data_IF_057589211569
#
_entry.id   IF_057589211569
#
_cell.length_a   1.000
_cell.length_b   1.000
_cell.length_c   1.000
_cell.angle_alpha   90.00
_cell.angle_beta   90.00
_cell.angle_gamma   90.00
#
_symmetry.space_group_name_H-M   'P 1'
#
loop_
_entity.id
_entity.type
_entity.pdbx_description
1 polymer ?
#
# COMPACT_ATOMS: atom_id res chain seq x y z
N UNK A 1 -21.81 -19.36 9.76
CA UNK A 1 -22.02 -17.94 10.56
C UNK A 1 -20.20 -17.57 10.77
N UNK A 2 -19.86 -16.45 9.88
CA UNK A 2 -18.34 -16.06 10.61
C UNK A 2 -18.19 -15.72 11.43
N UNK A 3 -17.45 -16.16 12.28
CA UNK A 3 -17.04 -15.60 13.90
C UNK A 3 -16.54 -14.48 14.05
N UNK A 4 -17.62 -13.48 14.03
CA UNK A 4 -17.37 -11.67 14.25
C UNK A 4 -16.84 -11.91 15.30
N UNK A 5 -15.12 -11.77 16.07
CA UNK A 5 -14.78 -11.54 17.21
C UNK A 5 -14.49 -9.85 17.19
N UNK A 6 -15.49 -9.17 18.41
CA UNK A 6 -15.36 -7.79 19.09
C UNK A 6 -13.90 -7.36 19.57
N UNK A 7 -13.15 -6.21 19.61
CA UNK A 7 -11.81 -6.39 20.44
C UNK A 7 -12.11 -5.02 21.65
N UNK A 8 -11.68 -5.01 22.76
CA UNK A 8 -12.09 -4.31 23.44
C UNK A 8 -11.04 -3.20 23.61
N UNK A 9 -11.37 -1.74 23.65
CA UNK A 9 -10.27 -0.84 23.65
C UNK A 9 -8.74 -0.71 24.06
N UNK A 10 -9.06 -1.86 25.22
CA UNK A 10 -7.31 -2.37 25.86
C UNK A 10 -7.35 -3.31 24.91
N UNK A 11 -7.44 -4.30 24.51
CA UNK A 11 -6.76 -5.30 23.35
C UNK A 11 -6.17 -4.44 21.92
N UNK A 12 -6.78 -3.54 21.67
CA UNK A 12 -6.45 -2.68 20.69
C UNK A 12 -5.51 -1.70 20.88
N UNK A 13 -5.59 -1.58 22.05
CA UNK A 13 -3.96 -0.65 22.53
C UNK A 13 -2.84 -1.49 22.60
N UNK A 14 -3.05 -2.84 22.93
CA UNK A 14 -2.10 -3.53 23.09
C UNK A 14 -1.21 -4.18 21.81
N UNK A 15 -2.38 -4.51 20.64
CA UNK A 15 -1.40 -3.93 19.38
C UNK A 15 -1.31 -3.37 18.58
N UNK A 16 -1.32 -2.15 18.92
CA UNK A 16 -0.64 -0.88 18.23
C UNK A 16 0.85 -1.17 18.91
N UNK A 17 1.81 -1.20 18.07
CA UNK A 17 2.81 -1.38 17.84
C UNK A 17 3.57 0.31 18.37
N UNK A 18 4.62 0.32 19.57
CA UNK A 18 5.26 1.47 20.41
C UNK A 18 6.40 1.16 19.21
N UNK A 19 6.81 2.43 18.93
CA UNK A 19 8.13 2.67 18.95
C UNK A 19 8.96 2.36 19.82
N UNK A 20 10.52 1.61 19.47
CA UNK A 20 11.50 1.87 20.72
C UNK A 20 12.02 3.21 20.72
N UNK A 21 13.08 3.43 21.93
CA UNK A 21 13.44 5.07 22.14
C UNK A 21 14.48 5.38 21.16
N UNK A 22 14.76 4.03 20.37
CA UNK A 22 16.23 4.36 19.68
C UNK A 22 15.46 4.30 17.62
N UNK A 23 14.35 4.07 17.45
CA UNK A 23 13.64 3.97 16.50
C UNK A 23 13.96 5.30 15.38
N UNK A 24 14.11 5.05 14.25
CA UNK A 24 14.84 6.15 13.17
C UNK A 24 13.43 5.38 12.08
N UNK A 25 13.35 6.45 11.06
CA UNK A 25 11.99 6.70 10.18
C UNK A 25 12.26 5.51 9.26
N UNK A 26 13.27 4.24 9.10
CA UNK A 26 13.09 3.10 8.14
C UNK A 26 12.94 1.63 9.14
N UNK A 27 12.99 1.76 10.50
CA UNK A 27 12.84 0.91 11.46
C UNK A 27 11.60 0.94 11.78
N UNK A 28 10.84 2.00 12.36
CA UNK A 28 9.39 2.03 11.88
C UNK A 28 8.74 1.68 11.10
N UNK A 29 9.23 1.13 10.01
CA UNK A 29 8.60 0.62 9.02
C UNK A 29 8.50 1.75 7.65
N UNK A 30 8.11 1.19 6.41
CA UNK A 30 8.36 2.03 5.47
C UNK A 30 6.64 1.65 5.03
N UNK A 31 6.09 2.54 3.69
CA UNK A 31 5.14 2.08 2.83
C UNK A 31 5.16 2.99 1.55
N UNK A 32 5.10 1.96 0.67
CA UNK A 32 5.00 1.95 -0.63
C UNK A 32 3.32 2.19 -1.20
N UNK A 33 2.85 3.22 -1.08
CA UNK A 33 1.72 3.12 -1.51
C UNK A 33 1.23 3.46 -3.13
N UNK A 34 1.36 2.75 -3.85
CA UNK A 34 0.73 2.93 -5.08
C UNK A 34 -0.82 3.48 -5.94
N UNK A 35 -1.37 4.35 -5.69
CA UNK A 35 -2.75 4.93 -5.49
C UNK A 35 -3.30 6.09 -5.94
N UNK A 36 -3.98 6.77 -6.06
CA UNK A 36 -4.63 8.05 -6.41
C UNK A 36 -4.75 7.77 -8.12
N UNK A 37 -5.20 8.58 -8.81
CA UNK A 37 -5.28 9.00 -10.46
C UNK A 37 -5.69 10.04 -10.74
N UNK A 38 -5.34 10.59 -12.08
CA UNK A 38 -5.77 12.03 -12.03
C UNK A 38 -7.02 12.38 -11.85
N UNK A 39 -8.27 11.25 -11.44
CA UNK A 39 -9.78 11.86 -11.46
C UNK A 39 -10.13 11.70 -9.67
N UNK A 40 -8.80 10.66 -9.19
CA UNK A 40 -8.95 10.71 -7.68
C UNK A 40 -7.74 10.91 -6.99
N UNK A 41 -7.21 11.98 -6.97
CA UNK A 41 -6.13 12.41 -6.67
C UNK A 41 -5.86 12.13 -4.79
N UNK A 42 -7.19 12.89 -4.57
CA UNK A 42 -7.01 13.03 -2.70
C UNK A 42 -6.96 11.90 -2.12
N UNK A 43 -7.29 10.73 -2.66
CA UNK A 43 -7.77 9.24 -2.40
C UNK A 43 -5.78 9.02 -2.30
N UNK A 44 -4.96 9.52 -2.73
CA UNK A 44 -3.92 9.47 -2.41
C UNK A 44 -3.12 10.24 -1.60
N UNK A 45 -3.67 11.28 -0.96
CA UNK A 45 -3.41 11.93 0.34
C UNK A 45 -4.21 11.04 1.46
N UNK A 46 -5.38 10.97 1.44
CA UNK A 46 -5.75 10.04 2.59
C UNK A 46 -5.15 8.93 2.90
N UNK A 47 -4.97 7.77 2.04
CA UNK A 47 -3.85 6.95 1.68
C UNK A 47 -2.17 6.84 2.32
N UNK A 48 -1.81 7.93 1.76
CA UNK A 48 -0.52 8.47 2.66
C UNK A 48 -1.09 8.67 4.03
N UNK A 49 -1.97 9.89 4.16
CA UNK A 49 -1.91 10.35 5.89
C UNK A 49 -2.29 8.75 6.88
N UNK A 50 -2.90 7.96 6.07
CA UNK A 50 -3.55 7.28 6.84
C UNK A 50 -2.75 6.12 7.62
N UNK A 51 -1.51 6.18 6.26
CA UNK A 51 -0.02 5.21 6.67
C UNK A 51 0.16 5.69 7.78
N UNK A 52 0.88 7.08 7.37
CA UNK A 52 1.62 8.20 8.72
C UNK A 52 0.86 8.09 10.05
N UNK A 53 -0.49 7.93 10.15
CA UNK A 53 -0.82 7.80 11.45
C UNK A 53 -0.71 6.25 12.09
N UNK A 54 -0.58 5.72 11.10
CA UNK A 54 -0.47 3.97 11.86
C UNK A 54 0.79 3.92 11.75
N UNK A 55 1.82 4.76 11.92
CA UNK A 55 3.11 4.66 12.36
C UNK A 55 4.14 4.35 11.29
N UNK A 56 4.10 4.46 10.19
CA UNK A 56 4.75 4.29 8.88
C UNK A 56 5.71 5.49 9.04
N UNK A 57 7.19 5.18 9.07
CA UNK A 57 8.31 6.61 9.42
C UNK A 57 8.92 6.60 8.39
N UNK A 58 8.27 6.44 7.01
CA UNK A 58 8.65 6.89 5.59
C UNK A 58 7.60 6.10 4.91
N UNK A 59 6.93 7.23 3.88
CA UNK A 59 6.27 6.96 2.99
C UNK A 59 6.11 7.67 2.00
N UNK A 60 6.26 6.27 1.16
CA UNK A 60 6.71 6.80 -0.64
C UNK A 60 5.33 6.85 -1.48
N UNK A 61 4.64 7.80 -2.30
CA UNK A 61 3.35 7.80 -3.11
C UNK A 61 3.51 7.64 -4.46
N UNK A 62 3.33 6.49 -5.17
CA UNK A 62 3.15 6.13 -6.32
C UNK A 62 2.01 6.80 -7.08
N UNK A 63 1.81 7.63 -8.11
CA UNK A 63 0.52 8.43 -8.56
C UNK A 63 0.50 8.40 -9.63
N UNK A 64 -0.48 9.18 -9.76
CA UNK A 64 -0.41 9.63 -11.75
C UNK A 64 -0.07 10.75 -12.03
N UNK A 65 0.85 11.48 -12.92
CA UNK A 65 1.86 12.58 -12.70
C UNK A 65 0.79 13.35 -13.15
N UNK A 66 0.15 14.01 -12.76
CA UNK A 66 -1.33 15.18 -12.93
C UNK A 66 -1.24 14.98 -11.40
N UNK A 67 -1.16 13.87 -10.26
CA UNK A 67 -1.57 14.11 -9.07
C UNK A 67 -0.47 14.38 -8.70
N UNK A 68 1.12 14.25 -9.23
CA UNK A 68 2.03 14.32 -8.04
C UNK A 68 2.21 15.95 -7.44
N UNK A 69 1.89 17.04 -7.94
CA UNK A 69 2.46 18.26 -7.35
C UNK A 69 0.94 18.69 -6.59
N UNK A 70 -0.24 18.01 -6.53
CA UNK A 70 -1.82 18.17 -5.32
C UNK A 70 -0.96 16.92 -4.13
N UNK A 71 -0.18 15.56 -4.40
CA UNK A 71 -0.16 14.74 -3.34
C UNK A 71 1.50 15.49 -2.37
N UNK A 72 2.06 15.82 -3.25
CA UNK A 72 3.67 17.14 -2.70
C UNK A 72 2.99 17.73 -1.77
N UNK A 73 2.38 18.64 -2.31
CA UNK A 73 2.03 20.09 -1.57
C UNK A 73 0.74 19.57 -0.24
N UNK A 74 0.38 17.93 -0.28
CA UNK A 74 0.01 18.09 0.85
C UNK A 74 0.14 18.08 2.16
N UNK A 75 1.31 17.12 2.26
CA UNK A 75 1.94 17.00 3.38
C UNK A 75 3.35 16.92 2.48
N UNK A 76 4.58 17.81 3.94
CA UNK A 76 5.93 17.44 2.89
C UNK A 76 6.68 16.18 3.76
N UNK A 77 6.35 15.79 4.41
CA UNK A 77 6.96 14.27 4.85
C UNK A 77 6.79 13.23 3.89
N UNK A 78 6.11 13.54 2.46
CA UNK A 78 5.91 12.75 1.61
C UNK A 78 6.64 12.24 0.59
N UNK A 79 7.08 11.21 0.13
CA UNK A 79 8.03 11.11 -0.92
C UNK A 79 7.19 10.40 -1.89
N UNK A 80 7.03 11.50 -3.00
CA UNK A 80 6.39 11.35 -4.12
C UNK A 80 6.55 11.23 -5.54
N UNK A 81 6.09 10.12 -6.17
CA UNK A 81 6.65 10.09 -7.38
C UNK A 81 5.53 9.53 -8.27
N UNK A 82 5.99 9.85 -9.61
CA UNK A 82 5.00 9.00 -10.97
C UNK A 82 4.94 7.81 -10.78
N UNK A 83 3.81 6.65 -11.24
CA UNK A 83 3.68 5.38 -11.48
C UNK A 83 4.48 4.65 -12.28
N UNK A 84 4.94 5.55 -13.27
CA UNK A 84 5.99 4.85 -14.19
C UNK A 84 7.62 4.64 -13.83
N UNK A 85 7.56 5.56 -12.47
CA UNK A 85 8.69 5.33 -11.50
C UNK A 85 9.15 3.56 -10.79
N UNK A 86 8.00 3.72 -10.93
CA UNK A 86 7.80 1.59 -10.36
C UNK A 86 8.54 0.64 -11.66
N UNK A 87 8.22 0.72 -12.46
CA UNK A 87 8.94 -0.09 -13.79
C UNK A 87 10.54 -0.32 -13.91
N UNK A 88 11.17 0.14 -13.17
CA UNK A 88 12.07 0.20 -12.73
C UNK A 88 12.71 -0.64 -11.78
N UNK A 89 11.93 -0.27 -10.52
CA UNK A 89 12.34 -1.45 -9.20
C UNK A 89 11.14 -0.90 -8.09
N UNK A 90 10.28 -1.91 -7.86
CA UNK A 90 9.59 -1.91 -7.04
C UNK A 90 10.74 -1.60 -5.54
N UNK A 91 10.33 -0.63 -4.82
CA UNK A 91 11.49 -0.61 -3.61
C UNK A 91 10.93 -1.85 -2.36
N UNK A 92 11.90 -2.63 -2.52
CA UNK A 92 12.31 -4.03 -1.96
C UNK A 92 12.21 -3.38 -0.29
N UNK A 93 12.09 -4.93 0.67
CA UNK A 93 12.42 -4.80 2.40
C UNK A 93 13.56 -4.93 2.02
N UNK A 94 14.53 -4.24 3.68
CA UNK A 94 15.45 -4.68 4.04
C UNK A 94 15.45 -5.06 4.85
N UNK A 95 16.64 -5.74 5.48
CA UNK A 95 16.58 -6.23 7.06
C UNK A 95 16.93 -5.25 7.77
N UNK A 96 15.84 -5.02 8.74
CA UNK A 96 15.88 -3.84 9.58
C UNK A 96 14.98 -2.80 9.33
N UNK A 97 14.34 -3.10 8.28
CA UNK A 97 13.37 -1.77 7.12
C UNK A 97 12.45 -2.23 6.74
N UNK A 98 11.52 -2.77 7.89
CA UNK A 98 10.27 -3.44 7.62
C UNK A 98 9.12 -2.74 6.20
N UNK A 99 8.70 -3.02 5.25
CA UNK A 99 7.94 -2.76 4.38
C UNK A 99 6.89 -3.21 4.47
N UNK A 100 5.86 -2.68 4.00
CA UNK A 100 4.21 -2.94 3.15
C UNK A 100 4.37 -2.23 2.21
N UNK A 101 3.34 -2.62 1.42
CA UNK A 101 2.58 -2.00 -0.10
C UNK A 101 1.19 -2.02 -0.01
N UNK A 102 0.55 -0.53 -0.60
CA UNK A 102 -0.98 -0.62 -0.51
C UNK A 102 -0.96 -0.30 -1.98
N UNK A 103 -1.96 -0.66 -3.06
CA UNK A 103 -2.28 -0.48 -3.64
C UNK A 103 -3.94 -0.63 -4.51
N UNK A 104 -4.11 0.23 -5.59
CA UNK A 104 -5.78 0.44 -5.81
C UNK A 104 -6.39 1.72 -5.48
N UNK A 105 -6.21 1.57 -4.08
CA UNK A 105 -6.89 2.92 -3.81
C UNK A 105 -6.89 4.34 -4.53
N UNK A 106 -8.22 4.58 -5.02
CA UNK A 106 -8.20 6.08 -6.01
C UNK A 106 -7.82 5.39 -7.19
N UNK A 107 -7.95 4.60 -8.05
CA UNK A 107 -7.28 4.04 -9.33
C UNK A 107 -8.96 4.46 -10.09
N UNK A 108 -8.65 4.96 -11.35
CA UNK A 108 -9.97 4.84 -12.01
C UNK A 108 -9.96 3.87 -12.92
N UNK A 109 -11.44 3.34 -12.91
CA UNK A 109 -12.18 2.12 -13.36
C UNK A 109 -11.78 2.23 -14.80
N UNK A 110 -11.50 3.28 -15.64
CA UNK A 110 -11.32 2.98 -17.23
C UNK A 110 -9.78 3.35 -17.20
N UNK A 111 -9.00 3.15 -16.21
CA UNK A 111 -7.39 2.74 -16.51
C UNK A 111 -7.11 1.97 -16.64
N UNK A 112 -6.62 1.31 -17.93
CA UNK A 112 -6.04 0.42 -18.39
C UNK A 112 -4.96 -0.33 -18.08
N UNK A 113 -4.40 0.68 -17.16
CA UNK A 113 -2.78 0.06 -16.43
C UNK A 113 -3.15 -0.01 -15.07
N UNK A 114 -4.31 0.30 -14.85
CA UNK A 114 -4.62 -0.16 -12.95
C UNK A 114 -4.62 -1.80 -12.68
N UNK A 115 -5.22 -2.65 -13.54
CA UNK A 115 -4.63 -3.92 -13.59
C UNK A 115 -3.36 -4.34 -13.64
N UNK A 116 -2.73 -4.01 -14.72
CA UNK A 116 -1.35 -4.25 -14.74
C UNK A 116 -0.66 -3.83 -13.28
N UNK A 117 -0.85 -2.61 -12.36
CA UNK A 117 0.16 -2.11 -11.76
C UNK A 117 -0.34 -3.43 -10.31
N UNK A 118 -1.83 -3.45 -10.23
CA UNK A 118 -1.93 -4.30 -9.67
C UNK A 118 -1.03 -5.92 -9.46
N UNK A 119 -1.06 -6.39 -10.86
CA UNK A 119 -0.76 -7.68 -11.07
C UNK A 119 0.98 -7.35 -11.01
N UNK A 120 1.65 -6.46 -10.65
CA UNK A 120 2.75 -6.59 -11.35
C UNK A 120 3.29 -5.76 -8.84
N UNK A 121 2.73 -5.43 -8.78
CA UNK A 121 2.87 -5.29 -7.43
C UNK A 121 2.76 -6.91 -6.08
N UNK A 122 1.81 -6.99 -6.72
CA UNK A 122 1.26 -9.06 -6.39
C UNK A 122 2.41 -9.71 -6.81
N UNK A 123 2.80 -9.74 -7.87
CA UNK A 123 3.98 -10.34 -8.64
C UNK A 123 5.61 -10.16 -7.65
N UNK A 124 6.00 -9.00 -7.61
CA UNK A 124 7.18 -8.15 -7.25
C UNK A 124 7.28 -8.14 -6.21
N UNK A 125 6.44 -7.93 -4.95
CA UNK A 125 6.18 -7.58 -3.61
C UNK A 125 6.94 -8.58 -2.61
N UNK A 126 7.61 -8.14 -1.97
CA UNK A 126 8.52 -9.07 -1.40
C UNK A 126 8.01 -9.24 0.35
N UNK A 127 7.01 -8.31 0.45
CA UNK A 127 6.74 -8.05 1.84
C UNK A 127 5.28 -8.27 1.86
N UNK A 128 4.18 -7.80 3.21
CA UNK A 128 3.09 -7.45 2.80
C UNK A 128 2.19 -6.55 1.83
N UNK A 129 1.11 -7.00 1.19
CA UNK A 129 0.42 -6.07 0.00
C UNK A 129 -0.88 -6.11 0.83
N UNK A 130 -2.00 -4.84 0.91
CA UNK A 130 -3.12 -4.44 0.94
C UNK A 130 -3.24 -4.15 -0.63
N UNK A 131 -4.72 -4.94 -0.74
CA UNK A 131 -5.14 -4.14 -1.76
C UNK A 131 -6.22 -3.93 -1.40
N UNK A 132 -7.34 -2.00 -1.95
CA UNK A 132 -7.96 -1.78 -1.79
C UNK A 132 -9.02 -0.77 -3.10
N UNK A 133 -10.39 -0.67 -3.19
CA UNK A 133 -11.04 0.17 -4.12
C UNK A 133 -10.64 -0.27 -5.66
N UNK A 134 -10.81 -0.11 -6.56
CA UNK A 134 -10.52 -0.49 -7.95
C UNK A 134 -9.45 -1.61 -8.21
N UNK A 135 -8.62 -1.45 -7.49
CA UNK A 135 -7.48 -2.61 -7.42
C UNK A 135 -7.74 -3.98 -7.08
N UNK A 136 -8.89 -4.09 -6.79
CA UNK A 136 -10.00 -5.29 -6.13
C UNK A 136 -10.22 -6.26 -7.73
N UNK A 137 -10.70 -5.19 -8.70
CA UNK A 137 -11.31 -6.17 -9.54
C UNK A 137 -9.83 -6.72 -10.62
N UNK A 138 -8.64 -6.34 -10.41
CA UNK A 138 -7.58 -7.51 -10.64
C UNK A 138 -7.42 -8.18 -10.19
N UNK A 139 -8.01 -8.31 -9.14
CA UNK A 139 -8.07 -9.99 -8.43
C UNK A 139 -8.75 -11.15 -8.80
N UNK A 140 -10.17 -10.75 -9.40
CA UNK A 140 -10.97 -11.73 -9.87
C UNK A 140 -10.68 -12.01 -11.20
N UNK A 141 -9.79 -11.54 -11.89
CA UNK A 141 -8.53 -12.44 -13.19
C UNK A 141 -8.24 -13.49 -12.98
N UNK A 142 -8.42 -14.50 -13.34
CA UNK A 142 -7.27 -15.92 -13.11
C UNK A 142 -5.88 -15.70 -12.80
N UNK A 143 -5.49 -14.63 -13.74
CA UNK A 143 -3.92 -13.83 -13.40
C UNK A 143 -3.79 -13.46 -11.88
N UNK A 144 -4.61 -12.97 -11.36
CA UNK A 144 -4.64 -12.53 -10.38
C UNK A 144 -4.97 -13.48 -8.94
N UNK A 145 -6.08 -14.05 -8.88
CA UNK A 145 -5.70 -15.73 -8.47
C UNK A 145 -4.94 -16.22 -8.34
N UNK A 146 -4.24 -16.65 -9.12
CA UNK A 146 -2.86 -17.28 -9.16
C UNK A 146 -1.87 -16.34 -8.37
N UNK A 147 -1.82 -15.07 -8.56
CA UNK A 147 -0.66 -14.42 -7.58
C UNK A 147 -1.03 -14.29 -6.44
N UNK A 148 -2.05 -14.26 -5.84
CA UNK A 148 -2.35 -14.47 -4.82
C UNK A 148 -2.31 -15.52 -4.07
N UNK A 149 -2.49 -16.83 -4.89
CA UNK A 149 -2.00 -18.16 -4.54
C UNK A 149 -0.76 -18.33 -4.46
N UNK A 150 -0.42 -17.70 -5.10
CA UNK A 150 1.49 -17.75 -5.09
C UNK A 150 2.13 -17.27 -3.70
N UNK A 151 1.52 -15.65 -3.43
CA UNK A 151 1.70 -14.83 -2.03
C UNK A 151 1.36 -15.98 -0.80
N UNK A 152 0.29 -16.47 -1.07
CA UNK A 152 0.16 -17.45 0.19
C UNK A 152 1.19 -18.88 0.71
N UNK A 153 1.59 -19.08 -0.90
CA UNK A 153 2.12 -20.19 -0.45
C UNK A 153 3.93 -20.14 -0.45
N UNK A 154 4.04 -18.67 -0.79
CA UNK A 154 5.42 -18.02 -0.12
C UNK A 154 5.56 -17.21 1.56
N UNK A 155 4.15 -17.24 2.32
CA UNK A 155 4.19 -16.65 3.29
C UNK A 155 4.24 -15.53 3.11
N UNK A 156 3.79 -14.77 1.69
CA UNK A 156 4.05 -12.86 1.52
C UNK A 156 2.13 -12.66 1.87
N UNK A 157 1.61 -12.53 3.01
CA UNK A 157 0.50 -11.65 3.46
C UNK A 157 -0.23 -10.49 2.40
N UNK A 158 -1.38 -11.10 2.57
CA UNK A 158 -2.16 -10.11 1.40
C UNK A 158 -3.42 -9.51 1.61
N UNK A 159 -3.49 -8.56 2.10
CA UNK A 159 -4.91 -8.09 2.86
C UNK A 159 -5.42 -7.53 1.83
N UNK A 160 -7.09 -7.46 1.88
CA UNK A 160 -8.03 -6.97 1.20
C UNK A 160 -8.88 -6.17 2.01
N UNK A 161 -9.39 -5.03 1.09
CA UNK A 161 -10.74 -4.30 1.87
C UNK A 161 -11.52 -4.15 0.62
N UNK A 162 -12.60 -5.22 0.84
CA UNK A 162 -13.76 -4.75 -0.23
C UNK A 162 -14.85 -3.34 0.18
#
# INVERSE_FOLDING_TARGET
>A
MQNVREYSNDELVALVPLPADDANKYSRGTLAAIVGSERYPGAACLAAYAGQRMGAGYTEVFTSPSAVPLVQGFRPSLVVRPRAALKANLPAAKPGKPRAYLVGCGFDAEDVEAEKLVHFVLKHADAPVLVDGTGLDALVSAKGRRLLRRRFLNGNPTVVTP
#
